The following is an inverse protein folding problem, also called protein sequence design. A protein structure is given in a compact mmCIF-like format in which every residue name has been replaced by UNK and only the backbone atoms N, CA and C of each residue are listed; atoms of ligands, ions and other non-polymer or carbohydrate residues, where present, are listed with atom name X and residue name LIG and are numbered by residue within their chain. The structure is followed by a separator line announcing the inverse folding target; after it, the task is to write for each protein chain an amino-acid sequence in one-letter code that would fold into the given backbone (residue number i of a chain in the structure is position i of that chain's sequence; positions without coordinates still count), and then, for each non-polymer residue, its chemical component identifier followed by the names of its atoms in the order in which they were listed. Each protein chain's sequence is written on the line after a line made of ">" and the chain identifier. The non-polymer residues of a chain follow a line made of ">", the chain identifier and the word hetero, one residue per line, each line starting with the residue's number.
data_IF_788481521024
#
_entry.id   IF_788481521024
#
_cell.length_a   1.000
_cell.length_b   1.000
_cell.length_c   1.000
_cell.angle_alpha   90.00
_cell.angle_beta   90.00
_cell.angle_gamma   90.00
#
_symmetry.space_group_name_H-M   'P 1'
#
loop_
_entity.id
_entity.type
_entity.pdbx_description
1 polymer ?
#
# COMPACT_ATOMS: atom_id res chain seq x y z
N UNK A 1 -17.83 -20.01 17.32
CA UNK A 1 -18.23 -20.83 16.04
C UNK A 1 -17.74 -20.39 15.18
N UNK A 2 -16.43 -20.43 15.14
CA UNK A 2 -15.59 -20.04 14.06
C UNK A 2 -15.54 -21.37 13.48
N UNK A 3 -16.49 -22.03 12.10
CA UNK A 3 -16.39 -23.51 11.31
C UNK A 3 -16.54 -23.78 10.09
N UNK A 4 -15.92 -23.61 9.27
CA UNK A 4 -15.51 -24.45 7.76
C UNK A 4 -16.26 -23.61 6.85
N UNK A 5 -17.07 -22.68 6.65
CA UNK A 5 -17.72 -22.93 5.12
C UNK A 5 -16.84 -22.07 4.30
N UNK A 6 -15.81 -21.06 4.87
CA UNK A 6 -14.94 -20.43 4.20
C UNK A 6 -14.21 -20.18 3.04
N UNK A 7 -13.58 -21.80 2.87
CA UNK A 7 -12.44 -21.74 2.15
C UNK A 7 -12.09 -22.87 1.05
N UNK A 8 -13.08 -23.96 0.64
CA UNK A 8 -12.73 -25.01 -0.22
C UNK A 8 -13.82 -25.61 -0.86
N UNK A 9 -14.99 -24.39 -0.94
CA UNK A 9 -16.43 -25.45 -1.49
C UNK A 9 -16.59 -26.04 -2.98
N UNK A 10 -16.19 -24.55 -3.92
CA UNK A 10 -15.74 -24.88 -5.21
C UNK A 10 -14.88 -26.35 -5.46
N UNK A 11 -13.71 -26.39 -4.80
CA UNK A 11 -12.72 -27.44 -5.37
C UNK A 11 -13.14 -28.87 -4.68
N UNK A 12 -14.51 -28.71 -3.38
CA UNK A 12 -14.89 -30.11 -3.03
C UNK A 12 -16.19 -30.31 -3.89
N UNK A 13 -17.23 -29.38 -4.64
CA UNK A 13 -17.89 -29.90 -5.67
C UNK A 13 -17.02 -30.27 -6.77
N UNK A 14 -16.40 -29.98 -7.17
CA UNK A 14 -15.90 -30.19 -8.44
C UNK A 14 -14.79 -31.47 -8.29
N UNK A 15 -14.06 -31.90 -6.87
CA UNK A 15 -13.90 -33.07 -6.97
C UNK A 15 -14.75 -34.25 -6.72
N UNK A 16 -16.12 -34.01 -6.24
CA UNK A 16 -17.03 -34.72 -6.68
C UNK A 16 -17.61 -35.05 -7.53
N UNK A 17 -17.88 -34.48 -8.62
CA UNK A 17 -18.27 -34.59 -10.06
C UNK A 17 -17.32 -34.69 -10.51
N UNK A 18 -16.00 -34.58 -10.66
CA UNK A 18 -14.73 -35.41 -11.32
C UNK A 18 -14.76 -37.12 -10.92
N UNK A 19 -14.87 -36.95 -9.27
CA UNK A 19 -15.12 -38.81 -8.73
C UNK A 19 -16.19 -39.54 -9.71
N UNK A 20 -17.35 -38.77 -9.55
CA UNK A 20 -18.37 -39.56 -9.86
C UNK A 20 -19.00 -39.71 -11.64
N UNK A 21 -18.13 -38.54 -12.29
CA UNK A 21 -17.95 -38.49 -13.41
C UNK A 21 -16.95 -39.77 -13.94
N UNK A 22 -15.65 -40.13 -13.54
CA UNK A 22 -14.90 -41.42 -13.76
C UNK A 22 -15.37 -42.49 -13.00
N UNK A 23 -16.15 -42.40 -12.33
CA UNK A 23 -16.83 -43.70 -11.75
C UNK A 23 -18.29 -43.78 -12.93
N UNK A 24 -18.76 -43.44 -13.32
CA UNK A 24 -19.87 -43.54 -14.33
C UNK A 24 -19.36 -44.02 -16.20
N UNK A 25 -18.24 -43.40 -15.95
CA UNK A 25 -17.82 -43.82 -17.62
C UNK A 25 -17.09 -45.10 -17.26
N UNK A 26 -16.63 -45.72 -15.76
CA UNK A 26 -16.40 -47.50 -15.80
C UNK A 26 -17.31 -48.28 -16.04
N UNK A 27 -18.59 -47.82 -15.79
CA UNK A 27 -19.84 -48.67 -15.78
C UNK A 27 -20.83 -48.38 -16.61
N UNK A 28 -20.86 -47.48 -17.63
CA UNK A 28 -21.64 -47.16 -18.27
C UNK A 28 -21.43 -47.01 -20.00
N UNK A 29 -21.90 -47.85 -20.62
CA UNK A 29 -21.61 -48.15 -22.19
C UNK A 29 -22.42 -47.34 -22.86
N UNK A 30 -23.40 -47.01 -22.48
CA UNK A 30 -24.67 -46.45 -23.31
C UNK A 30 -24.03 -44.96 -23.43
N UNK A 31 -23.30 -44.08 -22.91
CA UNK A 31 -22.68 -43.01 -22.76
C UNK A 31 -21.45 -42.32 -22.33
N UNK A 32 -21.14 -43.88 -22.61
CA UNK A 32 -19.29 -43.46 -22.53
C UNK A 32 -18.60 -42.56 -23.17
N UNK A 33 -19.01 -41.96 -24.26
CA UNK A 33 -18.67 -40.89 -25.20
C UNK A 33 -18.74 -39.63 -24.48
N UNK A 34 -19.71 -39.41 -23.90
CA UNK A 34 -20.11 -37.81 -23.46
C UNK A 34 -19.64 -37.87 -22.05
N UNK A 35 -19.40 -39.02 -20.97
CA UNK A 35 -18.72 -39.04 -19.74
C UNK A 35 -17.19 -39.09 -19.99
N UNK A 36 -17.05 -39.25 -21.14
CA UNK A 36 -15.26 -39.59 -21.33
C UNK A 36 -15.39 -37.78 -21.68
N UNK A 37 -15.70 -36.73 -22.45
CA UNK A 37 -15.58 -35.49 -22.55
C UNK A 37 -15.59 -34.75 -21.50
N UNK A 38 -16.72 -34.97 -21.14
CA UNK A 38 -16.98 -34.32 -19.54
C UNK A 38 -15.85 -34.57 -18.78
N UNK A 39 -15.10 -35.94 -18.49
CA UNK A 39 -14.31 -35.84 -17.80
C UNK A 39 -12.69 -34.94 -17.97
N UNK A 40 -12.56 -35.37 -19.69
CA UNK A 40 -11.43 -34.84 -20.27
C UNK A 40 -11.38 -32.96 -19.92
N UNK A 41 -12.94 -32.11 -19.94
CA UNK A 41 -12.67 -30.93 -19.79
C UNK A 41 -12.56 -30.93 -18.25
N UNK A 42 -13.10 -32.15 -17.33
CA UNK A 42 -12.83 -31.38 -16.12
C UNK A 42 -11.50 -31.23 -15.89
N UNK A 43 -10.38 -32.54 -16.20
CA UNK A 43 -9.14 -33.17 -16.07
C UNK A 43 -8.55 -31.81 -16.10
N UNK A 44 -8.73 -31.30 -17.80
CA UNK A 44 -8.00 -29.93 -18.20
C UNK A 44 -7.98 -28.93 -17.31
N UNK A 45 -9.23 -28.63 -16.82
CA UNK A 45 -9.80 -27.28 -16.01
C UNK A 45 -9.44 -27.25 -14.44
N UNK A 46 -8.61 -28.39 -14.34
CA UNK A 46 -8.39 -29.02 -12.26
C UNK A 46 -7.75 -27.81 -12.19
N UNK A 47 -6.70 -27.80 -12.39
CA UNK A 47 -5.75 -26.46 -12.18
C UNK A 47 -6.01 -25.02 -11.82
N UNK A 48 -6.40 -24.62 -12.88
CA UNK A 48 -7.35 -23.29 -12.90
C UNK A 48 -7.94 -23.54 -12.16
N UNK A 49 -9.50 -24.51 -11.63
CA UNK A 49 -10.39 -24.36 -9.93
C UNK A 49 -9.12 -23.96 -9.10
N UNK A 50 -8.28 -24.96 -8.86
CA UNK A 50 -7.59 -24.62 -7.50
C UNK A 50 -6.79 -23.30 -7.17
N UNK A 51 -6.32 -22.80 -8.45
CA UNK A 51 -5.72 -21.71 -8.80
C UNK A 51 -6.39 -20.34 -8.25
N UNK A 52 -7.86 -20.47 -9.21
CA UNK A 52 -8.87 -19.44 -8.37
C UNK A 52 -9.42 -19.74 -7.30
N UNK A 53 -9.47 -20.87 -7.00
CA UNK A 53 -10.02 -21.08 -4.90
C UNK A 53 -9.17 -20.03 -4.21
N UNK A 54 -7.89 -20.57 -4.50
CA UNK A 54 -6.97 -20.36 -3.70
C UNK A 54 -6.41 -18.28 -3.95
N UNK A 55 -6.78 -18.15 -5.00
CA UNK A 55 -6.97 -16.44 -5.30
C UNK A 55 -7.94 -15.80 -4.83
N UNK A 56 -9.02 -16.64 -4.45
CA UNK A 56 -10.60 -16.02 -4.42
C UNK A 56 -10.60 -15.96 -2.80
N UNK A 57 -9.57 -17.13 -1.87
CA UNK A 57 -9.14 -17.05 -0.32
C UNK A 57 -8.38 -15.36 0.04
N UNK A 58 -6.99 -15.34 -0.78
CA UNK A 58 -6.03 -14.60 -0.21
C UNK A 58 -6.72 -13.16 -0.78
N UNK A 59 -7.59 -13.12 -1.58
CA UNK A 59 -7.67 -11.79 -1.89
C UNK A 59 -9.37 -11.12 -1.52
N UNK A 60 -9.68 -12.39 -0.38
CA UNK A 60 -10.67 -12.10 0.09
C UNK A 60 -12.43 -12.32 -1.18
N UNK A 61 -12.13 -12.61 -2.02
CA UNK A 61 -12.63 -12.00 -3.52
C UNK A 61 -14.43 -13.11 -2.89
N UNK A 62 -15.25 -11.95 -3.05
CA UNK A 62 -16.92 -13.19 -2.62
C UNK A 62 -17.21 -13.96 -3.61
N UNK A 63 -17.75 -15.00 -3.04
CA UNK A 63 -17.80 -16.44 -3.68
C UNK A 63 -19.37 -16.31 -5.23
N UNK A 64 -19.82 -15.24 -4.90
CA UNK A 64 -20.85 -14.62 -6.19
C UNK A 64 -20.18 -14.81 -7.56
N UNK A 65 -19.06 -14.88 -6.94
CA UNK A 65 -18.16 -15.00 -8.87
C UNK A 65 -17.92 -16.33 -9.51
N UNK A 66 -18.19 -17.22 -8.54
CA UNK A 66 -17.81 -18.24 -8.58
C UNK A 66 -19.24 -19.25 -8.50
N UNK A 67 -20.40 -18.74 -7.96
CA UNK A 67 -21.19 -19.08 -7.77
C UNK A 67 -22.33 -19.81 -8.54
N UNK A 68 -22.46 -19.59 -10.00
CA UNK A 68 -23.01 -20.10 -11.25
C UNK A 68 -22.18 -21.83 -11.82
N UNK A 69 -20.80 -21.43 -11.62
CA UNK A 69 -20.08 -22.54 -11.82
C UNK A 69 -20.56 -23.48 -10.69
N UNK A 70 -20.38 -22.97 -9.33
CA UNK A 70 -20.71 -24.13 -8.15
C UNK A 70 -21.84 -24.67 -8.20
N UNK A 71 -23.20 -23.95 -9.08
CA UNK A 71 -24.45 -24.65 -8.91
C UNK A 71 -24.41 -25.79 -10.27
N UNK A 72 -22.99 -25.44 -11.17
CA UNK A 72 -23.20 -26.28 -12.87
C UNK A 72 -22.49 -27.49 -11.54
N UNK A 73 -21.63 -26.99 -11.03
CA UNK A 73 -20.81 -28.59 -10.28
C UNK A 73 -21.53 -29.69 -9.67
N UNK A 74 -22.68 -28.67 -8.74
CA UNK A 74 -23.86 -29.48 -8.11
C UNK A 74 -25.37 -30.43 -8.97
N UNK A 75 -25.29 -29.65 -9.70
CA UNK A 75 -26.13 -30.22 -10.38
C UNK A 75 -25.61 -31.17 -11.64
N UNK A 76 -24.81 -31.16 -12.16
CA UNK A 76 -24.15 -32.02 -13.08
C UNK A 76 -23.58 -33.79 -12.34
N UNK A 77 -23.23 -33.38 -10.94
CA UNK A 77 -23.21 -34.57 -9.78
C UNK A 77 -24.05 -35.18 -10.06
N UNK A 78 -25.76 -34.20 -9.61
CA UNK A 78 -26.44 -35.53 -9.34
C UNK A 78 -27.15 -36.12 -10.75
N UNK A 79 -26.79 -35.22 -11.93
CA UNK A 79 -27.19 -36.03 -13.38
C UNK A 79 -26.51 -37.06 -13.55
N UNK A 80 -25.12 -36.84 -13.33
CA UNK A 80 -24.03 -38.06 -13.40
C UNK A 80 -24.59 -39.38 -12.90
N UNK A 81 -24.57 -38.87 -10.98
CA UNK A 81 -25.62 -40.35 -10.18
C UNK A 81 -26.79 -40.84 -10.98
N UNK A 82 -27.32 -40.19 -11.90
CA UNK A 82 -28.48 -40.32 -12.45
C UNK A 82 -28.00 -41.36 -13.29
N UNK A 83 -27.49 -40.79 -14.30
CA UNK A 83 -27.08 -41.97 -15.24
C UNK A 83 -26.73 -43.27 -15.60
N UNK A 84 -25.61 -43.17 -13.92
CA UNK A 84 -24.95 -44.38 -13.70
C UNK A 84 -25.75 -45.36 -12.98
N UNK A 85 -27.21 -45.19 -12.44
CA UNK A 85 -27.88 -45.76 -11.47
C UNK A 85 -29.10 -46.54 -11.80
N UNK A 86 -28.98 -46.25 -13.61
CA UNK A 86 -30.21 -47.64 -14.29
C UNK A 86 -29.77 -47.41 -15.41
N UNK A 87 -29.89 -48.97 -16.19
CA UNK A 87 -31.55 -49.12 -17.41
C UNK A 87 -32.37 -48.25 -17.37
N UNK A 88 -32.47 -47.31 -18.13
CA UNK A 88 -33.57 -46.57 -18.21
C UNK A 88 -34.34 -47.00 -18.63
N UNK A 89 -35.80 -47.46 -17.88
CA UNK A 89 -37.15 -48.25 -17.95
C UNK A 89 -37.63 -47.19 -19.11
N UNK A 90 -38.06 -48.32 -20.12
CA UNK A 90 -39.17 -47.91 -21.49
C UNK A 90 -39.97 -46.84 -21.32
N UNK A 91 -39.92 -46.19 -20.67
CA UNK A 91 -41.19 -45.14 -20.55
C UNK A 91 -40.75 -43.60 -20.51
N UNK A 92 -39.12 -42.82 -20.57
CA UNK A 92 -39.33 -41.55 -20.21
C UNK A 92 -37.95 -41.62 -20.85
N UNK A 93 -37.91 -41.28 -22.34
CA UNK A 93 -36.95 -40.89 -23.04
C UNK A 93 -36.22 -39.50 -22.77
N UNK A 94 -35.71 -39.66 -21.43
CA UNK A 94 -34.68 -38.75 -21.09
C UNK A 94 -33.50 -38.54 -21.81
N UNK A 95 -33.49 -37.92 -22.88
CA UNK A 95 -31.75 -38.54 -23.44
C UNK A 95 -30.66 -37.60 -22.57
N UNK A 96 -30.01 -38.69 -21.64
CA UNK A 96 -29.18 -38.22 -20.66
C UNK A 96 -27.87 -37.81 -21.43
N UNK A 97 -27.44 -38.24 -22.78
CA UNK A 97 -26.28 -37.69 -23.37
C UNK A 97 -26.68 -36.22 -23.91
N UNK A 98 -27.80 -35.62 -24.38
CA UNK A 98 -28.09 -33.92 -24.67
C UNK A 98 -27.61 -33.55 -23.03
N UNK A 99 -28.48 -33.96 -21.99
CA UNK A 99 -28.21 -33.55 -20.92
C UNK A 99 -26.33 -33.43 -20.45
N UNK A 100 -25.92 -34.52 -20.51
CA UNK A 100 -24.18 -34.39 -20.03
C UNK A 100 -23.90 -33.51 -21.25
N UNK A 101 -23.86 -33.47 -22.48
CA UNK A 101 -23.57 -32.34 -23.79
C UNK A 101 -23.59 -30.97 -22.78
N UNK A 102 -24.80 -30.60 -22.91
CA UNK A 102 -25.34 -29.13 -22.09
C UNK A 102 -24.36 -29.02 -20.70
N UNK A 103 -24.31 -30.22 -19.93
CA UNK A 103 -23.21 -30.08 -18.52
C UNK A 103 -21.88 -29.21 -19.11
N UNK A 104 -21.33 -30.08 -19.80
CA UNK A 104 -19.86 -30.21 -20.24
C UNK A 104 -19.94 -28.51 -21.52
N UNK A 105 -21.15 -28.04 -22.16
CA UNK A 105 -21.12 -27.05 -22.60
C UNK A 105 -21.13 -25.67 -21.81
N UNK A 106 -21.87 -26.09 -20.82
CA UNK A 106 -21.76 -24.94 -19.61
C UNK A 106 -20.80 -24.65 -18.84
N UNK A 107 -20.21 -25.71 -18.07
CA UNK A 107 -19.25 -26.02 -17.65
C UNK A 107 -17.71 -24.76 -18.69
N UNK A 108 -17.90 -25.59 -19.75
CA UNK A 108 -16.90 -24.96 -20.76
C UNK A 108 -17.06 -23.31 -20.86
N UNK A 109 -18.57 -22.98 -21.50
CA UNK A 109 -18.91 -22.01 -21.58
C UNK A 109 -18.36 -20.98 -20.29
N UNK A 110 -18.60 -21.00 -19.01
CA UNK A 110 -18.23 -20.92 -17.77
C UNK A 110 -16.85 -20.43 -18.02
N UNK A 111 -15.62 -21.21 -17.86
CA UNK A 111 -14.24 -20.94 -18.36
C UNK A 111 -13.81 -20.28 -19.28
N UNK A 112 -14.07 -20.52 -20.27
CA UNK A 112 -14.24 -19.33 -21.87
C UNK A 112 -14.61 -18.68 -21.92
N UNK A 113 -15.93 -17.92 -21.83
CA UNK A 113 -16.44 -16.62 -21.82
C UNK A 113 -16.82 -15.75 -20.34
N UNK A 114 -17.51 -16.84 -19.36
CA UNK A 114 -17.59 -15.70 -18.01
C UNK A 114 -16.57 -15.59 -17.64
N UNK A 115 -15.45 -16.03 -17.49
CA UNK A 115 -14.53 -15.59 -16.67
C UNK A 115 -13.75 -14.53 -17.51
N UNK A 116 -13.83 -14.37 -18.87
CA UNK A 116 -13.10 -13.54 -19.84
C UNK A 116 -13.96 -11.90 -19.60
N UNK A 117 -15.04 -12.56 -19.16
CA UNK A 117 -15.98 -11.21 -19.06
C UNK A 117 -15.99 -10.34 -18.02
N UNK A 118 -15.36 -11.73 -16.72
CA UNK A 118 -15.14 -11.23 -15.67
C UNK A 118 -13.69 -10.71 -15.38
N UNK A 119 -12.47 -10.90 -16.16
CA UNK A 119 -11.23 -10.43 -16.31
C UNK A 119 -11.42 -8.91 -16.99
N UNK A 120 -12.23 -9.20 -17.84
CA UNK A 120 -12.32 -7.55 -18.83
C UNK A 120 -12.64 -6.50 -17.45
N UNK A 121 -13.90 -6.49 -16.92
CA UNK A 121 -14.37 -5.90 -15.69
C UNK A 121 -13.59 -5.79 -14.76
N UNK A 122 -12.68 -6.99 -14.13
CA UNK A 122 -11.91 -7.01 -13.13
C UNK A 122 -10.52 -6.17 -13.42
N UNK A 123 -10.19 -6.16 -15.23
CA UNK A 123 -8.85 -5.05 -15.29
C UNK A 123 -9.44 -3.75 -15.46
N UNK A 124 -11.14 -3.31 -15.62
CA UNK A 124 -11.70 -2.09 -15.87
C UNK A 124 -11.55 -1.19 -14.64
N UNK A 125 -11.69 -2.25 -13.26
CA UNK A 125 -11.80 -1.77 -11.91
C UNK A 125 -10.61 -1.26 -11.46
N UNK A 126 -9.20 -1.75 -11.82
CA UNK A 126 -8.14 -1.78 -11.61
C UNK A 126 -7.73 -0.54 -11.99
N UNK A 127 -7.93 -0.67 -13.35
CA UNK A 127 -7.35 0.60 -14.05
C UNK A 127 -7.89 2.36 -13.37
N UNK A 128 -9.44 2.18 -13.16
CA UNK A 128 -10.03 3.09 -12.06
C UNK A 128 -9.38 3.51 -10.50
N UNK A 129 -9.01 2.48 -9.86
CA UNK A 129 -8.33 2.24 -8.95
C UNK A 129 -6.48 2.57 -9.17
N UNK A 130 -6.46 2.71 -10.07
CA UNK A 130 -5.19 3.20 -10.43
C UNK A 130 -4.78 4.45 -10.77
N UNK A 131 -5.70 4.48 -12.00
CA UNK A 131 -6.20 6.59 -11.98
C UNK A 131 -6.13 7.18 -10.96
N UNK A 132 -7.03 7.06 -9.79
CA UNK A 132 -7.76 7.64 -8.94
C UNK A 132 -5.93 7.66 -7.62
N UNK A 133 -5.43 6.26 -7.87
CA UNK A 133 -4.00 6.36 -7.05
C UNK A 133 -3.22 7.60 -7.80
N UNK A 134 -3.15 7.80 -9.13
CA UNK A 134 -2.22 8.31 -9.77
C UNK A 134 -2.22 9.94 -9.65
N UNK A 135 -3.64 10.56 -9.53
CA UNK A 135 -4.15 11.68 -8.48
C UNK A 135 -3.69 12.10 -7.23
N UNK A 136 -4.04 11.27 -6.40
CA UNK A 136 -3.16 11.25 -5.22
C UNK A 136 -1.73 11.37 -5.12
N UNK A 137 -1.02 10.51 -6.18
CA UNK A 137 0.38 10.75 -6.10
C UNK A 137 0.61 12.25 -6.73
N UNK A 138 -0.18 12.81 -7.75
CA UNK A 138 0.19 14.03 -8.26
C UNK A 138 0.11 14.86 -6.75
N UNK A 139 -0.92 15.29 -5.91
CA UNK A 139 -1.01 15.77 -5.12
C UNK A 139 -0.04 15.66 -4.21
N UNK A 140 0.56 14.47 -3.36
CA UNK A 140 1.56 13.97 -2.87
C UNK A 140 3.14 14.88 -3.28
N UNK A 141 2.90 14.65 -4.46
CA UNK A 141 4.15 15.73 -5.32
C UNK A 141 4.04 16.85 -4.95
N UNK A 142 2.96 17.63 -5.01
CA UNK A 142 2.85 19.09 -5.31
C UNK A 142 3.02 19.73 -3.33
N UNK A 143 2.66 18.91 -2.31
CA UNK A 143 2.66 19.05 -0.99
C UNK A 143 4.22 18.51 -0.91
N UNK A 144 4.53 17.88 -1.49
CA UNK A 144 6.23 17.74 -1.36
C UNK A 144 6.81 19.35 -1.84
N UNK A 145 6.83 19.66 -3.15
CA UNK A 145 7.64 20.89 -3.52
C UNK A 145 7.33 21.67 -2.14
N UNK A 146 5.90 22.38 -2.11
CA UNK A 146 5.74 23.18 -1.06
C UNK A 146 6.40 23.06 0.33
N UNK A 147 6.24 21.83 0.41
CA UNK A 147 7.32 21.90 1.90
C UNK A 147 8.71 22.06 1.83
N UNK A 148 9.41 21.83 0.26
CA UNK A 148 10.76 22.07 0.22
C UNK A 148 10.44 23.63 -0.03
N UNK A 149 9.89 24.52 -0.47
CA UNK A 149 10.27 26.02 -0.46
C UNK A 149 9.97 26.51 0.64
N UNK A 150 9.30 26.12 1.25
CA UNK A 150 8.76 26.67 2.78
C UNK A 150 10.19 26.42 3.62
N UNK A 151 10.97 25.33 3.85
CA UNK A 151 12.30 24.55 4.13
C UNK A 151 13.58 26.17 3.68
N UNK A 152 13.15 26.19 2.35
CA UNK A 152 14.69 27.28 1.60
C UNK A 152 14.01 28.82 2.22
N UNK A 153 12.92 28.81 2.37
CA UNK A 153 12.29 30.41 2.73
C UNK A 153 13.42 30.57 4.45
N UNK A 154 12.53 29.09 5.19
CA UNK A 154 12.87 29.53 6.77
C UNK A 154 14.55 29.75 6.87
N UNK A 155 15.44 28.61 5.82
CA UNK A 155 16.68 28.79 5.73
C UNK A 155 17.11 30.40 5.51
N UNK A 156 16.63 30.57 5.04
CA UNK A 156 16.62 32.23 4.21
C UNK A 156 16.68 33.65 5.51
N UNK A 157 15.33 32.75 5.70
CA UNK A 157 15.15 33.86 7.01
C UNK A 157 15.99 33.95 8.04
N UNK A 158 16.67 32.66 8.87
CA UNK A 158 17.44 32.12 9.76
C UNK A 158 18.59 33.16 9.31
N UNK A 159 19.43 32.98 8.22
CA UNK A 159 20.62 33.86 7.64
C UNK A 159 20.73 35.31 7.71
N UNK A 160 19.22 35.93 7.31
CA UNK A 160 19.00 37.38 7.80
C UNK A 160 18.97 37.72 9.51
N UNK A 161 18.24 37.22 9.83
CA UNK A 161 18.18 37.69 11.14
C UNK A 161 19.63 37.04 11.81
N UNK A 162 20.65 36.14 11.46
CA UNK A 162 21.93 35.66 11.61
C UNK A 162 23.11 37.10 11.31
N UNK A 163 22.44 37.99 10.62
CA UNK A 163 23.22 38.86 9.84
C UNK A 163 22.81 39.57 10.81
N UNK A 164 21.74 40.23 11.11
CA UNK A 164 20.86 41.11 11.85
C UNK A 164 21.71 41.27 13.18
N UNK A 165 21.72 40.32 13.55
CA UNK A 165 22.00 39.82 15.29
C UNK A 165 23.76 40.46 15.52
N UNK A 166 24.72 39.83 14.34
CA UNK A 166 25.78 40.07 14.01
C UNK A 166 26.27 41.53 13.86
N UNK A 167 25.33 42.49 13.18
CA UNK A 167 25.82 43.83 12.61
C UNK A 167 25.35 44.58 14.32
N UNK A 168 23.94 44.23 14.97
CA UNK A 168 23.79 44.61 16.66
C UNK A 168 24.82 44.58 17.24
N UNK A 169 25.67 43.21 17.39
CA UNK A 169 26.68 42.60 18.31
C UNK A 169 27.80 43.75 18.24
N UNK A 170 28.01 43.75 17.12
CA UNK A 170 29.51 44.63 16.45
C UNK A 170 28.90 46.43 16.69
N UNK A 171 27.44 47.11 16.78
CA UNK A 171 27.31 48.15 16.86
C UNK A 171 27.52 48.21 18.74
N UNK A 172 26.83 47.11 19.17
CA UNK A 172 26.99 47.46 20.80
C UNK A 172 28.61 47.19 21.29
N UNK A 173 29.35 46.68 20.63
CA UNK A 173 30.76 46.53 20.93
C UNK A 173 31.23 47.89 20.59
N UNK A 174 31.35 48.61 19.58
CA UNK A 174 31.68 49.65 19.01
C UNK A 174 31.46 51.16 20.05
N UNK A 175 30.14 51.61 20.59
CA UNK A 175 29.38 52.03 21.61
C UNK A 175 30.58 51.69 22.44
N UNK A 176 30.37 50.53 23.31
CA UNK A 176 30.94 50.20 24.70
C UNK A 176 32.37 50.61 24.67
N UNK A 177 33.12 50.44 23.19
CA UNK A 177 34.69 50.88 23.72
C UNK A 177 34.66 51.92 23.55
N UNK A 178 33.61 52.81 22.95
CA UNK A 178 34.08 54.30 22.10
C UNK A 178 33.79 55.03 24.01
N UNK A 179 32.38 54.65 24.74
CA UNK A 179 32.32 55.32 26.18
C UNK A 179 33.05 55.09 27.04
N UNK A 180 33.80 53.80 27.00
CA UNK A 180 34.84 53.51 27.78
C UNK A 180 36.00 54.36 27.78
N UNK A 181 36.46 54.67 26.40
CA UNK A 181 37.77 55.97 26.26
C UNK A 181 37.24 57.06 26.40
N UNK A 182 36.00 56.98 26.27
CA UNK A 182 35.50 58.43 26.93
C UNK A 182 35.75 58.87 28.68
N UNK A 183 35.67 57.46 29.62
CA UNK A 183 35.50 57.46 30.62
C UNK A 183 37.37 57.50 30.81
N UNK A 184 37.95 57.31 30.26
CA UNK A 184 39.22 57.12 30.32
C UNK A 184 40.16 58.22 30.88
N UNK A 185 39.96 59.40 29.00
CA UNK A 185 39.90 60.06 29.27
C UNK A 185 40.05 61.27 30.31
N UNK A 186 38.98 60.98 30.72
CA UNK A 186 38.37 61.57 31.99
C UNK A 186 39.02 61.40 33.14
N UNK A 187 39.04 60.32 33.45
CA UNK A 187 40.11 59.67 34.45
C UNK A 187 41.59 60.48 34.61
N UNK A 188 42.13 60.69 33.76
CA UNK A 188 43.45 60.81 33.37
C UNK A 188 43.40 62.05 33.70
N UNK A 189 42.34 63.08 33.15
CA UNK A 189 42.47 64.43 33.46
C UNK A 189 42.47 64.95 35.02
N UNK A 190 41.08 63.94 35.73
CA UNK A 190 41.03 63.89 37.19
C UNK A 190 42.83 64.00 37.77
N UNK A 191 43.36 62.78 37.89
CA UNK A 191 44.70 62.32 38.15
C UNK A 191 45.32 63.30 37.65
N UNK A 192 45.47 63.94 36.65
CA UNK A 192 46.88 65.23 36.33
C UNK A 192 46.21 66.70 37.55
N UNK A 193 44.70 66.50 37.61
CA UNK A 193 44.49 67.38 38.38
C UNK A 193 44.74 67.32 39.81
N UNK A 194 44.40 65.90 40.89
CA UNK A 194 44.94 65.42 41.82
C UNK A 194 46.77 65.90 42.01
N UNK A 195 47.25 65.66 41.29
CA UNK A 195 49.18 65.72 41.60
C UNK A 195 49.43 66.93 41.25
N UNK A 196 48.61 68.25 40.40
CA UNK A 196 49.04 69.34 41.13
C UNK A 196 48.70 70.60 42.28
N UNK A 197 47.39 69.23 42.66
CA UNK A 197 47.17 70.18 44.21
C UNK A 197 47.49 70.18 45.09
N UNK A 198 48.77 68.86 45.14
CA UNK A 198 49.18 68.60 46.24
C UNK A 198 48.61 67.42 47.16
N UNK A 199 46.99 66.19 46.53
CA UNK A 199 47.14 65.60 47.62
C UNK A 199 47.92 64.58 48.58
N UNK A 200 47.26 64.12 49.29
CA UNK A 200 47.88 63.34 50.10
C UNK A 200 47.75 61.53 49.67
N UNK A 201 49.14 61.27 49.24
CA UNK A 201 49.16 60.33 48.55
C UNK A 201 49.05 58.77 49.59
N UNK A 202 47.70 58.37 49.84
CA UNK A 202 47.48 57.11 49.89
C UNK A 202 47.77 56.32 48.82
N UNK A 203 48.92 55.64 48.63
CA UNK A 203 48.56 54.95 47.04
C UNK A 203 47.76 53.80 47.04
N UNK A 204 46.85 53.75 46.89
CA UNK A 204 46.10 52.49 46.24
C UNK A 204 47.16 51.67 45.01
N UNK A 205 48.10 50.36 46.07
CA UNK A 205 48.28 49.97 44.88
C UNK A 205 47.31 49.16 43.84
N UNK A 206 46.46 49.37 42.95
CA UNK A 206 45.67 48.77 42.14
C UNK A 206 46.50 48.87 40.66
N UNK A 207 47.65 49.09 40.48
CA UNK A 207 48.31 48.19 39.23
C UNK A 207 48.07 46.78 38.83
N UNK A 208 47.30 46.74 38.42
CA UNK A 208 46.53 44.83 38.32
C UNK A 208 46.89 44.97 36.33
N UNK A 209 47.38 43.99 35.68
CA UNK A 209 48.25 43.40 35.04
C UNK A 209 46.44 43.88 33.52
N UNK A 210 45.84 43.86 33.58
CA UNK A 210 44.52 44.49 32.57
C UNK A 210 44.86 45.60 31.70
N UNK A 211 45.36 46.70 32.09
CA UNK A 211 45.71 47.26 31.06
C UNK A 211 46.66 47.25 30.33
N UNK A 212 47.56 46.50 30.05
CA UNK A 212 48.40 46.23 29.17
C UNK A 212 47.61 44.98 27.97
N UNK A 213 46.78 44.47 28.51
CA UNK A 213 45.94 43.37 27.14
C UNK A 213 44.82 44.35 26.25
N UNK A 214 44.55 45.52 26.51
CA UNK A 214 43.78 46.09 25.74
C UNK A 214 43.85 47.44 24.38
N UNK A 215 45.16 47.35 24.30
CA UNK A 215 45.80 48.05 23.57
C UNK A 215 46.99 46.81 22.16
N UNK A 216 46.18 45.85 21.97
CA UNK A 216 46.57 45.21 21.04
C UNK A 216 45.35 44.61 20.15
#
# INVERSE_FOLDING_TARGET
>A
MADLFGGAMLGAFFGELLKVVTEAKNISDEYETELAKLKSTLESIKPIIQEIETLNIALNIPEQETAQLKEELIKGTELVRKCSKGKCCCFKKVNYADKLNNLNQSIERFIKVNMQAQMVRDNKKILVEVDMQTELIKDNKKILEQVEERGANMQTDDKKILEQVEEIRVNIQTELITDNKKILEQVEVIGKKIDRDGGVSNRVELMDPVWCLILQ
#
